data_IF_845159113171
#
_entry.id   IF_845159113171
#
_cell.length_a   1.000
_cell.length_b   1.000
_cell.length_c   1.000
_cell.angle_alpha   90.00
_cell.angle_beta   90.00
_cell.angle_gamma   90.00
#
_symmetry.space_group_name_H-M   'P 1'
#
loop_
_entity.id
_entity.type
_entity.pdbx_description
1 polymer ?
#
# COMPACT_ATOMS: atom_id res chain seq x y z
N UNK A 1 32.60 38.90 -0.33
CA UNK A 1 32.55 38.08 -0.79
C UNK A 1 31.90 38.05 -2.36
N UNK A 2 32.40 37.64 -3.55
CA UNK A 2 31.79 37.42 -4.86
C UNK A 2 32.58 36.46 -5.48
N UNK A 3 31.61 35.73 -6.31
CA UNK A 3 31.84 34.79 -6.91
C UNK A 3 31.00 34.51 -7.91
N UNK A 4 31.83 34.09 -9.14
CA UNK A 4 31.17 33.87 -10.36
C UNK A 4 30.92 32.55 -10.77
N UNK A 5 29.83 31.60 -11.33
CA UNK A 5 29.83 30.37 -11.07
C UNK A 5 29.36 29.93 -12.71
N UNK A 6 30.70 29.31 -13.17
CA UNK A 6 30.95 29.05 -14.40
C UNK A 6 30.29 27.01 -14.46
N UNK A 7 30.31 27.02 -15.91
CA UNK A 7 29.56 25.49 -16.15
C UNK A 7 30.63 25.50 -17.51
N UNK A 8 30.88 24.30 -17.70
CA UNK A 8 31.86 23.62 -18.58
C UNK A 8 30.77 22.81 -19.88
N UNK A 9 30.49 23.66 -21.02
CA UNK A 9 29.67 23.00 -21.90
C UNK A 9 29.88 22.76 -23.41
N UNK A 10 29.56 21.71 -23.98
CA UNK A 10 29.70 21.68 -25.29
C UNK A 10 28.53 22.85 -25.88
N UNK A 11 29.61 23.17 -26.67
CA UNK A 11 29.04 24.29 -27.83
C UNK A 11 28.98 23.81 -29.35
N UNK A 12 29.69 22.98 -29.44
CA UNK A 12 29.29 22.54 -31.19
C UNK A 12 30.07 20.86 -31.02
N UNK A 13 30.42 20.36 -32.07
CA UNK A 13 30.88 18.59 -32.07
C UNK A 13 32.10 18.63 -31.09
N UNK A 14 33.40 19.35 -32.05
CA UNK A 14 33.85 19.82 -31.08
C UNK A 14 35.05 20.80 -30.51
N UNK A 15 33.84 21.28 -30.05
CA UNK A 15 33.82 22.99 -29.19
C UNK A 15 33.69 23.17 -27.70
N UNK A 16 34.12 23.39 -26.76
CA UNK A 16 33.58 23.50 -25.60
C UNK A 16 33.98 25.02 -24.75
N UNK A 17 33.18 26.02 -24.04
CA UNK A 17 33.15 27.02 -23.49
C UNK A 17 32.32 26.82 -22.25
N UNK A 18 33.37 28.09 -21.15
CA UNK A 18 32.64 28.45 -19.99
C UNK A 18 31.82 29.08 -20.14
N UNK A 19 30.73 29.05 -19.39
CA UNK A 19 29.24 30.15 -19.27
C UNK A 19 29.43 30.23 -18.31
N UNK A 20 29.49 31.90 -17.82
CA UNK A 20 28.78 32.04 -16.52
C UNK A 20 27.12 31.48 -16.17
N UNK A 21 27.47 30.97 -15.50
CA UNK A 21 25.65 30.57 -14.99
C UNK A 21 25.13 31.10 -14.01
N UNK A 22 25.68 31.89 -13.07
CA UNK A 22 25.08 32.08 -12.40
C UNK A 22 26.02 33.11 -11.18
N UNK A 23 25.85 33.60 -9.68
CA UNK A 23 26.94 34.17 -8.82
C UNK A 23 27.01 33.18 -7.26
N UNK A 24 27.41 33.81 -6.66
CA UNK A 24 27.66 33.48 -4.80
C UNK A 24 27.78 34.90 -4.74
N UNK A 25 27.10 35.40 -3.39
CA UNK A 25 27.27 36.72 -2.74
C UNK A 25 27.53 36.27 -1.25
N UNK A 26 27.67 36.65 -0.35
CA UNK A 26 27.49 37.46 0.66
C UNK A 26 26.48 38.19 1.09
N UNK A 27 25.27 37.93 1.44
CA UNK A 27 24.12 39.37 1.88
C UNK A 27 24.57 40.23 3.23
N UNK A 28 24.12 41.21 3.19
CA UNK A 28 24.52 41.99 4.54
C UNK A 28 24.73 41.47 5.62
N UNK A 29 23.85 40.55 6.13
CA UNK A 29 23.84 39.94 7.82
C UNK A 29 24.97 38.80 6.97
N UNK A 30 25.66 38.64 6.32
CA UNK A 30 26.81 37.73 6.16
C UNK A 30 26.30 35.85 5.64
N UNK A 31 24.78 36.21 5.31
CA UNK A 31 24.43 35.31 4.63
C UNK A 31 24.21 34.48 2.75
N UNK A 32 24.89 33.39 2.79
CA UNK A 32 25.66 33.01 1.69
C UNK A 32 24.16 32.60 0.97
N UNK A 33 24.41 33.86 -0.20
CA UNK A 33 23.03 34.09 -1.44
C UNK A 33 23.67 33.15 -2.66
N UNK A 34 22.95 32.39 -3.10
CA UNK A 34 23.33 31.57 -4.25
C UNK A 34 22.48 31.71 -5.63
N UNK A 35 22.85 32.63 -6.20
CA UNK A 35 22.04 32.36 -7.47
C UNK A 35 22.57 31.65 -8.99
N UNK A 36 21.49 30.99 -9.41
CA UNK A 36 21.61 30.13 -10.22
C UNK A 36 20.52 30.58 -11.13
N UNK A 37 21.27 30.55 -12.75
CA UNK A 37 20.18 30.86 -13.74
C UNK A 37 20.21 29.44 -14.17
N UNK A 38 19.09 28.46 -13.71
CA UNK A 38 18.86 27.19 -14.85
C UNK A 38 18.87 26.83 -16.03
N UNK A 39 18.30 27.85 -16.53
CA UNK A 39 18.10 27.51 -18.33
C UNK A 39 19.38 27.69 -18.98
N UNK A 40 20.43 28.13 -18.46
CA UNK A 40 21.85 28.68 -18.74
C UNK A 40 22.76 27.29 -18.14
N UNK A 41 22.01 26.77 -17.16
CA UNK A 41 22.57 25.72 -16.84
C UNK A 41 22.07 24.03 -18.21
N UNK A 42 23.66 23.49 -18.24
CA UNK A 42 23.90 22.11 -18.96
C UNK A 42 24.29 21.74 -18.62
N UNK A 43 24.02 20.04 -18.17
CA UNK A 43 24.67 19.11 -17.78
C UNK A 43 24.74 17.92 -18.75
N UNK A 44 23.57 17.49 -19.76
CA UNK A 44 23.95 16.53 -21.13
C UNK A 44 22.90 17.76 -21.80
N UNK A 45 23.71 16.90 -23.43
CA UNK A 45 22.96 17.56 -24.51
C UNK A 45 21.67 17.94 -24.84
N UNK A 46 21.10 16.94 -23.99
CA UNK A 46 19.15 16.90 -24.62
C UNK A 46 18.31 17.36 -23.14
N UNK A 47 19.11 17.37 -22.16
CA UNK A 47 18.76 17.81 -20.63
C UNK A 47 19.04 18.93 -19.94
N UNK A 48 17.92 19.51 -19.81
CA UNK A 48 18.39 21.06 -18.99
C UNK A 48 18.31 20.67 -17.50
N UNK A 49 18.02 19.56 -17.17
CA UNK A 49 17.32 19.60 -15.90
C UNK A 49 18.97 18.79 -15.06
N UNK A 50 19.10 18.87 -13.88
CA UNK A 50 19.99 18.23 -12.78
C UNK A 50 19.70 16.67 -12.83
N UNK A 51 21.10 15.92 -12.85
CA UNK A 51 20.80 14.42 -12.97
C UNK A 51 20.61 13.98 -11.89
N UNK A 52 19.63 13.57 -11.15
CA UNK A 52 19.37 13.16 -9.71
C UNK A 52 20.80 12.24 -9.07
N UNK A 53 21.15 13.34 -8.29
CA UNK A 53 22.53 12.65 -7.87
C UNK A 53 22.75 11.37 -6.38
N UNK A 54 21.26 10.92 -6.54
CA UNK A 54 20.94 10.26 -5.51
C UNK A 54 21.22 8.44 -5.74
N UNK A 55 22.01 7.77 -4.71
CA UNK A 55 22.04 6.50 -4.57
C UNK A 55 21.35 6.00 -4.89
N UNK A 56 19.53 5.73 -4.40
CA UNK A 56 18.28 5.33 -4.91
C UNK A 56 17.56 6.42 -5.43
N UNK A 57 16.61 5.69 -6.13
CA UNK A 57 15.25 6.09 -6.24
C UNK A 57 14.38 6.53 -4.89
N UNK A 58 13.66 7.40 -5.79
CA UNK A 58 12.24 8.01 -4.79
C UNK A 58 11.33 6.22 -4.47
N UNK A 59 11.20 5.95 -3.41
CA UNK A 59 10.20 5.00 -3.43
C UNK A 59 8.55 5.07 -3.85
N UNK A 60 8.20 3.86 -3.94
CA UNK A 60 6.73 4.52 -4.22
C UNK A 60 5.90 4.08 -2.84
N UNK A 61 4.33 4.98 -2.92
CA UNK A 61 3.28 5.45 -1.81
C UNK A 61 3.64 4.20 -1.12
N UNK A 62 3.90 2.82 -0.97
CA UNK A 62 2.98 1.59 -0.83
C UNK A 62 4.21 1.04 -0.13
N UNK A 63 5.75 1.86 -0.47
CA UNK A 63 7.09 0.82 0.23
C UNK A 63 7.77 1.84 1.26
N UNK A 64 8.15 1.29 2.18
CA UNK A 64 8.98 2.06 3.13
C UNK A 64 10.75 1.78 3.15
N UNK A 65 11.07 2.79 3.09
CA UNK A 65 13.07 3.05 3.50
C UNK A 65 13.30 2.36 4.12
N UNK A 66 14.94 1.39 4.10
CA UNK A 66 15.44 0.82 4.90
C UNK A 66 16.56 1.35 5.26
N UNK A 67 17.16 2.45 5.85
CA UNK A 67 18.64 2.62 5.24
C UNK A 67 19.59 1.50 5.21
N UNK A 68 20.53 1.68 4.25
CA UNK A 68 21.38 0.74 4.47
C UNK A 68 22.96 1.14 5.37
N UNK A 69 23.34 -0.25 5.89
CA UNK A 69 24.36 0.06 6.99
C UNK A 69 25.80 0.42 6.51
N UNK A 70 26.06 0.25 5.03
CA UNK A 70 27.27 1.07 4.92
C UNK A 70 27.35 2.48 4.31
N UNK A 71 26.20 3.00 3.80
CA UNK A 71 25.69 4.44 3.34
C UNK A 71 24.98 5.42 3.82
N UNK A 72 25.03 6.48 4.65
CA UNK A 72 23.79 6.58 4.96
C UNK A 72 22.96 7.18 4.47
N UNK A 73 22.86 7.66 2.97
CA UNK A 73 22.05 8.34 2.38
C UNK A 73 21.52 7.44 1.20
N UNK A 74 22.15 5.97 1.30
CA UNK A 74 21.56 4.92 0.54
C UNK A 74 20.54 4.40 1.07
N UNK A 75 19.22 3.82 0.68
CA UNK A 75 18.10 3.38 1.39
C UNK A 75 17.17 2.56 0.19
N UNK A 76 16.86 1.36 0.57
CA UNK A 76 16.58 0.02 -0.09
C UNK A 76 14.61 0.07 0.24
N UNK A 77 13.66 0.44 -0.30
CA UNK A 77 12.70 0.39 -0.70
C UNK A 77 11.91 -1.36 -0.10
N UNK A 78 11.69 -1.59 0.33
CA UNK A 78 10.84 -2.54 1.04
C UNK A 78 9.30 -2.66 0.96
N UNK A 79 8.35 -3.93 0.72
CA UNK A 79 7.14 -3.68 1.52
C UNK A 79 6.67 -4.31 2.79
N UNK A 80 5.92 -3.73 3.17
CA UNK A 80 5.05 -4.26 4.60
C UNK A 80 4.49 -5.40 4.34
N UNK A 81 4.73 -6.57 5.75
CA UNK A 81 3.74 -8.00 5.64
C UNK A 81 2.39 -7.56 5.49
N UNK A 82 1.90 -9.21 4.90
CA UNK A 82 0.95 -9.16 4.86
C UNK A 82 -0.17 -8.55 6.10
N UNK A 83 0.01 -8.33 7.45
CA UNK A 83 -0.38 -8.02 8.11
C UNK A 83 -0.69 -6.48 8.32
N UNK A 84 0.67 -6.12 8.02
CA UNK A 84 1.46 -4.69 8.37
C UNK A 84 1.05 -3.41 7.48
N UNK A 85 0.68 -2.60 8.32
CA UNK A 85 0.57 -0.86 7.56
C UNK A 85 1.39 -0.15 8.15
N UNK A 86 1.63 0.46 6.34
CA UNK A 86 2.93 2.05 6.88
C UNK A 86 2.18 2.89 7.45
N UNK A 87 3.01 2.71 8.87
CA UNK A 87 3.09 3.79 9.75
C UNK A 87 3.61 5.27 8.85
N UNK A 88 4.83 4.85 8.91
CA UNK A 88 5.42 6.50 8.33
C UNK A 88 6.74 5.85 7.11
N UNK A 89 7.01 6.71 6.48
CA UNK A 89 8.33 6.25 5.38
C UNK A 89 9.41 5.19 5.76
N UNK A 90 9.30 5.07 7.08
CA UNK A 90 10.57 4.60 7.87
C UNK A 90 10.13 3.07 8.38
N UNK A 91 8.82 3.02 8.66
CA UNK A 91 8.31 1.90 9.29
C UNK A 91 6.92 1.30 9.25
N UNK A 92 6.79 -0.22 9.35
CA UNK A 92 5.59 -0.68 9.26
C UNK A 92 4.91 -1.04 10.41
N UNK A 93 3.93 -0.83 10.86
CA UNK A 93 3.25 -1.32 12.15
C UNK A 93 1.95 -1.81 12.17
N UNK A 94 1.73 -3.33 12.72
CA UNK A 94 1.00 -4.70 13.00
C UNK A 94 -0.32 -4.13 13.12
N UNK A 95 -1.45 -4.36 12.11
CA UNK A 95 -2.92 -4.69 12.31
C UNK A 95 -3.10 -5.16 13.25
N UNK A 96 -4.51 -4.58 14.26
CA UNK A 96 -4.83 -5.02 15.81
C UNK A 96 -5.45 -6.82 15.27
N UNK A 97 -5.78 -7.52 16.21
CA UNK A 97 -6.41 -8.62 15.96
C UNK A 97 -7.57 -8.16 15.02
N UNK A 98 -8.47 -8.73 14.12
CA UNK A 98 -9.62 -8.73 13.19
C UNK A 98 -9.98 -7.26 12.41
N UNK A 99 -8.20 -6.99 12.46
CA UNK A 99 -8.19 -6.07 11.21
C UNK A 99 -7.06 -6.33 10.66
N UNK A 100 -7.41 -6.12 9.03
CA UNK A 100 -6.34 -6.12 7.93
C UNK A 100 -5.97 -5.28 7.25
N UNK A 101 -4.82 -4.92 6.47
CA UNK A 101 -3.89 -3.70 5.99
C UNK A 101 -4.94 -3.32 4.88
N UNK A 102 -5.86 -1.92 4.32
CA UNK A 102 -6.45 -2.24 2.99
C UNK A 102 -5.43 -2.34 2.17
N UNK A 103 -5.73 -2.66 0.76
CA UNK A 103 -5.04 -2.75 -0.26
C UNK A 103 -3.79 -1.34 -0.33
N UNK A 104 -3.91 -0.46 0.05
CA UNK A 104 -2.88 0.53 -0.12
C UNK A 104 -2.18 0.48 1.04
N UNK A 105 -2.64 -0.57 2.00
CA UNK A 105 -1.60 -0.66 4.18
C UNK A 105 -1.40 0.53 3.95
N UNK A 106 -2.55 1.59 4.17
CA UNK A 106 -2.23 2.94 4.33
C UNK A 106 -3.78 2.84 5.95
N UNK A 107 -4.12 1.99 5.77
CA UNK A 107 -5.36 2.20 6.94
C UNK A 107 -5.41 0.69 7.50
N UNK A 108 -6.00 0.26 8.79
CA UNK A 108 -6.40 -0.99 8.66
C UNK A 108 -7.58 -0.95 9.15
N UNK A 109 -8.75 -1.89 8.27
CA UNK A 109 -9.82 -2.40 7.98
C UNK A 109 -10.52 -3.09 8.83
N UNK A 110 -11.52 -3.12 9.06
CA UNK A 110 -12.36 -4.30 10.33
C UNK A 110 -12.69 -5.55 9.05
N UNK A 111 -12.34 -6.84 9.60
CA UNK A 111 -12.60 -8.06 9.44
C UNK A 111 -13.78 -8.20 9.23
N UNK A 112 -14.74 -8.26 7.88
CA UNK A 112 -15.94 -8.49 7.60
C UNK A 112 -16.63 -10.13 8.31
N UNK A 113 -17.44 -10.13 8.77
CA UNK A 113 -17.62 -11.21 9.58
C UNK A 113 -18.74 -11.90 8.57
N UNK A 114 -18.24 -13.15 8.04
CA UNK A 114 -18.81 -14.32 7.57
C UNK A 114 -19.86 -15.30 8.36
N UNK A 115 -21.11 -15.02 8.00
CA UNK A 115 -21.78 -15.64 9.05
C UNK A 115 -22.77 -16.63 8.00
N UNK A 116 -23.08 -17.48 8.51
CA UNK A 116 -23.79 -18.96 7.95
C UNK A 116 -25.59 -18.09 7.43
N UNK A 117 -25.62 -18.08 6.37
CA UNK A 117 -26.86 -17.80 5.96
C UNK A 117 -27.37 -18.27 5.52
N UNK A 118 -28.86 -18.48 5.64
CA UNK A 118 -30.03 -19.39 5.02
C UNK A 118 -29.54 -19.69 3.59
N UNK A 119 -29.27 -19.03 2.51
CA UNK A 119 -28.99 -19.36 1.66
C UNK A 119 -27.61 -20.05 1.24
N UNK A 120 -27.22 -20.39 2.09
CA UNK A 120 -25.47 -20.83 1.71
C UNK A 120 -25.59 -22.39 1.17
N UNK A 121 -24.53 -22.91 0.16
CA UNK A 121 -24.85 -24.10 -0.12
C UNK A 121 -24.87 -25.55 0.87
N UNK A 122 -24.04 -24.91 2.04
CA UNK A 122 -23.93 -26.10 3.28
C UNK A 122 -25.60 -25.36 4.08
N UNK A 123 -26.01 -24.57 4.56
CA UNK A 123 -27.18 -24.74 5.24
C UNK A 123 -28.52 -25.18 4.49
N UNK A 124 -28.58 -24.54 2.89
CA UNK A 124 -29.85 -25.30 2.50
C UNK A 124 -29.99 -26.74 2.58
N UNK A 125 -29.18 -27.32 2.41
CA UNK A 125 -29.39 -29.16 2.50
C UNK A 125 -29.73 -29.39 3.88
N UNK A 126 -29.01 -28.84 4.79
CA UNK A 126 -29.59 -28.68 6.23
C UNK A 126 -30.85 -28.75 6.79
N UNK A 127 -31.10 -27.22 6.10
CA UNK A 127 -32.73 -27.17 6.07
C UNK A 127 -33.55 -27.93 5.64
N UNK A 128 -33.40 -28.25 4.32
CA UNK A 128 -34.45 -28.83 3.65
C UNK A 128 -34.57 -30.75 4.46
N UNK A 129 -33.42 -31.21 5.48
CA UNK A 129 -33.64 -32.68 5.88
C UNK A 129 -34.02 -31.82 6.91
N UNK A 130 -34.01 -31.45 7.62
CA UNK A 130 -34.91 -30.86 9.01
C UNK A 130 -36.25 -30.71 8.95
N UNK A 131 -36.34 -30.01 7.76
CA UNK A 131 -37.76 -30.05 7.11
C UNK A 131 -38.68 -31.20 7.11
N UNK A 132 -38.15 -31.90 6.37
CA UNK A 132 -38.45 -33.18 5.57
C UNK A 132 -38.51 -34.12 6.83
N UNK A 133 -38.27 -33.89 8.15
CA UNK A 133 -38.24 -34.84 8.64
C UNK A 133 -39.27 -34.50 10.19
N UNK A 134 -39.66 -33.26 9.94
CA UNK A 134 -40.09 -32.58 11.44
C UNK A 134 -41.82 -32.80 10.28
N UNK A 135 -41.90 -32.93 9.09
CA UNK A 135 -43.37 -33.03 8.02
C UNK A 135 -43.39 -34.91 8.17
N UNK A 136 -42.70 -35.47 7.93
CA UNK A 136 -42.59 -37.32 8.29
C UNK A 136 -43.08 -36.96 9.77
N UNK A 137 -42.31 -36.89 11.22
CA UNK A 137 -42.84 -37.18 12.31
C UNK A 137 -44.14 -36.48 12.90
N UNK A 138 -44.82 -35.64 11.96
CA UNK A 138 -46.03 -35.05 12.08
C UNK A 138 -47.07 -36.35 11.23
N UNK A 139 -46.88 -36.59 10.03
CA UNK A 139 -47.27 -37.42 9.80
C UNK A 139 -47.71 -38.84 10.22
N UNK A 140 -46.63 -38.86 10.81
CA UNK A 140 -46.47 -40.75 11.58
C UNK A 140 -47.69 -40.21 12.54
N UNK A 141 -47.36 -39.11 13.73
CA UNK A 141 -47.77 -38.90 14.73
C UNK A 141 -49.54 -39.04 14.25
N UNK A 142 -49.99 -37.92 13.17
CA UNK A 142 -51.21 -38.24 12.93
C UNK A 142 -51.94 -39.26 12.89
N UNK A 143 -51.08 -40.12 12.09
CA UNK A 143 -51.83 -41.56 11.83
C UNK A 143 -52.07 -41.93 13.35
N UNK A 144 -50.80 -42.03 13.77
CA UNK A 144 -51.23 -42.54 15.25
C UNK A 144 -52.28 -42.38 16.13
N UNK A 145 -52.61 -40.73 16.07
CA UNK A 145 -53.80 -40.32 16.48
C UNK A 145 -55.44 -40.33 15.67
N UNK A 146 -55.17 -40.87 14.80
CA UNK A 146 -56.28 -41.69 14.22
C UNK A 146 -56.43 -42.98 14.20
N UNK A 147 -55.50 -43.89 13.95
CA UNK A 147 -55.59 -45.33 14.36
C UNK A 147 -55.40 -45.71 15.84
N UNK A 148 -56.28 -44.83 16.97
CA UNK A 148 -56.12 -45.13 18.36
C UNK A 148 -56.72 -46.22 18.61
N UNK A 149 -58.02 -46.27 18.08
CA UNK A 149 -58.68 -47.46 18.47
C UNK A 149 -58.31 -48.47 17.72
N UNK A 150 -57.32 -49.13 16.88
CA UNK A 150 -56.89 -50.38 16.47
C UNK A 150 -56.22 -51.46 17.79
N UNK A 151 -55.99 -52.12 17.53
CA UNK A 151 -55.86 -52.96 19.19
C UNK A 151 -54.47 -53.20 18.81
N UNK A 152 -53.79 -52.92 17.61
CA UNK A 152 -51.94 -52.80 17.14
C UNK A 152 -52.02 -51.56 17.98
N UNK A 153 -52.17 -50.93 17.83
CA UNK A 153 -51.82 -48.95 18.95
C UNK A 153 -52.15 -49.68 20.64
N UNK A 154 -52.91 -49.98 20.91
CA UNK A 154 -53.35 -50.07 22.32
C UNK A 154 -52.81 -51.18 22.78
N UNK A 155 -51.90 -52.18 22.02
CA UNK A 155 -51.30 -53.48 22.84
C UNK A 155 -49.95 -53.03 23.60
#
# INVERSE_FOLDING_TARGET
PRYSILNFQRTDINSFQWQIVGNYSLDEHGKAKLYLEDEKVRFRKTSKNFPPSGCTQTCDDLHIRIREYEDTCCWSCINCGTYEMRKDDFHCEECGLGFLPSRNKSTCEKIQEDFIYYGDPWATPALIVATVGVFLTLVVSLVFWLNTDTPVVKA
#
